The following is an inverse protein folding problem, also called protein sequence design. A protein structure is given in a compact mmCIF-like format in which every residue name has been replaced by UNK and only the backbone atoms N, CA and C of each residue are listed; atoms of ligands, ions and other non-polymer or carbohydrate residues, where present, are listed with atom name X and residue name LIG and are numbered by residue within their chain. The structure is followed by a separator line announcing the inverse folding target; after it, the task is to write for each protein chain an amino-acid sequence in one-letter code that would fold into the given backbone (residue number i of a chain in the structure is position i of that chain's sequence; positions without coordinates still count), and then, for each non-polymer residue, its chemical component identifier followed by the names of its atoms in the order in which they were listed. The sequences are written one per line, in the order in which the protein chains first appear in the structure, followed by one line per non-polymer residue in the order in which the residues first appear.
data_IF_519741687687
#
_entry.id   IF_519741687687
#
_cell.length_a   1.000
_cell.length_b   1.000
_cell.length_c   1.000
_cell.angle_alpha   90.00
_cell.angle_beta   90.00
_cell.angle_gamma   90.00
#
_symmetry.space_group_name_H-M   'P 1'
#
loop_
_entity.id
_entity.type
_entity.pdbx_description
1 polymer ?
#
# COMPACT_ATOMS: atom_id res chain seq x y z
N UNK A 1 -19.57 28.58 1.32
CA UNK A 1 -18.57 28.24 2.37
C UNK A 1 -19.29 26.98 3.02
N UNK A 2 -18.62 25.53 2.83
CA UNK A 2 -19.74 24.49 2.85
C UNK A 2 -19.80 24.77 4.52
N UNK A 3 -20.62 24.98 5.74
CA UNK A 3 -20.19 24.63 6.80
C UNK A 3 -19.69 22.90 7.37
N UNK A 4 -18.41 22.68 7.23
CA UNK A 4 -18.18 21.57 7.67
C UNK A 4 -19.11 21.26 9.45
N UNK A 5 -19.45 20.14 9.57
CA UNK A 5 -20.05 19.88 10.48
C UNK A 5 -19.60 19.55 11.18
N UNK A 6 -19.36 19.97 13.22
CA UNK A 6 -18.51 19.60 13.82
C UNK A 6 -18.09 18.09 13.88
N UNK A 7 -19.47 17.20 13.57
CA UNK A 7 -18.87 16.12 13.96
C UNK A 7 -18.21 15.76 12.89
N UNK A 8 -17.76 16.04 11.64
CA UNK A 8 -17.23 15.25 10.65
C UNK A 8 -15.30 15.96 10.98
N UNK A 9 -15.43 17.47 11.46
CA UNK A 9 -14.22 17.85 11.97
C UNK A 9 -13.62 16.83 13.23
N UNK A 10 -14.67 16.61 13.65
CA UNK A 10 -14.08 15.25 15.15
C UNK A 10 -13.95 14.46 14.76
N UNK A 11 -14.20 13.83 13.17
CA UNK A 11 -13.77 12.05 12.85
C UNK A 11 -12.70 12.28 12.56
N UNK A 12 -12.13 13.83 11.45
CA UNK A 12 -10.80 13.87 10.95
C UNK A 12 -9.85 13.77 11.72
N UNK A 13 -10.13 14.85 13.05
CA UNK A 13 -8.93 14.80 14.42
C UNK A 13 -9.01 13.80 15.27
N UNK A 14 -9.75 12.13 15.40
CA UNK A 14 -9.77 11.18 15.61
C UNK A 14 -9.13 9.96 15.17
N UNK A 15 -9.18 10.21 13.52
CA UNK A 15 -8.57 9.75 12.65
C UNK A 15 -6.65 9.52 12.38
N UNK A 16 -6.89 11.36 12.52
CA UNK A 16 -5.43 11.79 13.19
C UNK A 16 -4.77 11.25 14.43
N UNK A 17 -5.54 11.66 15.12
CA UNK A 17 -4.57 11.31 16.55
C UNK A 17 -4.72 9.80 16.76
N UNK A 18 -5.77 8.74 16.39
CA UNK A 18 -5.26 7.43 16.38
C UNK A 18 -4.45 6.65 15.33
N UNK A 19 -4.00 7.64 13.84
CA UNK A 19 -3.44 6.96 13.39
C UNK A 19 -1.47 7.22 13.67
N UNK A 20 -2.07 8.34 14.44
CA UNK A 20 -0.53 9.11 15.10
C UNK A 20 0.09 8.60 16.29
N UNK A 21 -0.98 7.90 17.22
CA UNK A 21 -0.41 7.01 18.29
C UNK A 21 -0.16 5.54 17.88
N UNK A 22 -0.50 5.05 17.16
CA UNK A 22 -0.38 3.94 16.67
C UNK A 22 1.09 4.33 16.19
N UNK A 23 1.13 4.55 14.81
CA UNK A 23 3.06 5.10 14.54
C UNK A 23 3.58 5.61 15.09
N UNK A 24 3.69 6.52 16.41
CA UNK A 24 4.75 6.44 17.68
C UNK A 24 4.96 5.32 18.10
N UNK A 25 3.91 4.83 18.48
CA UNK A 25 4.45 2.80 19.32
C UNK A 25 4.82 1.98 18.44
N UNK A 26 4.91 2.11 16.90
CA UNK A 26 5.30 1.66 15.89
C UNK A 26 6.69 2.04 15.90
N UNK A 27 7.12 3.69 15.96
CA UNK A 27 8.55 3.81 15.89
C UNK A 27 9.25 3.75 17.27
N UNK A 28 8.53 3.50 18.68
CA UNK A 28 9.07 3.25 19.59
C UNK A 28 9.49 2.04 20.00
N UNK A 29 8.91 0.95 18.88
CA UNK A 29 9.13 -0.55 19.05
C UNK A 29 10.17 -0.77 18.23
N UNK A 30 10.33 -0.15 16.51
CA UNK A 30 11.22 -0.52 15.64
C UNK A 30 11.44 0.92 15.09
N UNK A 31 12.35 1.73 15.50
CA UNK A 31 13.09 3.02 15.05
C UNK A 31 13.72 2.69 13.48
N UNK A 32 13.45 2.99 12.70
CA UNK A 32 14.18 2.50 10.91
C UNK A 32 13.34 3.63 10.09
N UNK A 33 14.30 3.95 8.78
CA UNK A 33 13.51 4.77 8.11
C UNK A 33 12.57 4.41 7.09
N UNK A 34 12.24 3.06 7.10
CA UNK A 34 11.04 2.16 6.16
C UNK A 34 9.70 2.91 7.47
N UNK A 35 9.49 2.45 8.43
CA UNK A 35 8.29 3.05 9.62
C UNK A 35 8.25 4.24 9.31
N UNK A 36 9.56 4.93 9.51
CA UNK A 36 9.07 6.16 9.32
C UNK A 36 8.43 7.04 7.83
N UNK A 37 8.79 6.41 6.61
CA UNK A 37 8.32 6.73 5.61
C UNK A 37 6.78 6.12 5.10
N UNK A 38 6.56 5.07 5.57
CA UNK A 38 5.12 4.90 5.35
C UNK A 38 4.40 5.19 6.65
N UNK A 39 4.83 5.33 7.69
CA UNK A 39 3.96 6.30 8.43
C UNK A 39 3.90 7.62 8.22
N UNK A 40 4.98 8.30 7.73
CA UNK A 40 4.46 9.81 7.41
C UNK A 40 3.48 9.86 5.30
N UNK A 41 3.37 8.58 4.75
CA UNK A 41 2.62 8.29 3.42
C UNK A 41 1.15 8.70 4.25
N UNK A 42 0.42 7.77 5.24
CA UNK A 42 -0.46 7.91 5.81
C UNK A 42 -1.03 8.66 6.54
N UNK A 43 0.09 9.12 7.32
CA UNK A 43 0.20 10.27 8.37
C UNK A 43 -0.61 11.85 7.90
N UNK A 44 0.04 12.09 6.40
CA UNK A 44 0.10 13.27 6.22
C UNK A 44 -0.72 13.69 5.54
N UNK A 45 -1.74 12.60 4.51
CA UNK A 45 -3.25 13.19 4.07
C UNK A 45 -4.08 13.49 5.41
N UNK A 46 -3.52 12.56 6.56
CA UNK A 46 -4.74 12.87 7.59
C UNK A 46 -4.71 13.94 8.33
N UNK A 47 -3.60 14.93 8.10
CA UNK A 47 -3.56 16.04 8.66
C UNK A 47 -5.11 17.02 8.89
N UNK A 48 -5.66 17.51 10.19
CA UNK A 48 -7.36 18.18 10.15
C UNK A 48 -7.01 19.66 9.26
N UNK A 49 -6.16 20.25 9.20
CA UNK A 49 -5.84 21.75 8.70
C UNK A 49 -5.61 21.34 7.19
N UNK A 50 -5.54 20.51 6.67
CA UNK A 50 -4.95 20.42 5.57
C UNK A 50 -6.04 20.28 4.66
N UNK A 51 -7.43 20.81 4.94
CA UNK A 51 -8.34 21.31 4.34
C UNK A 51 -8.80 22.17 3.13
N UNK A 52 -8.55 21.89 2.01
CA UNK A 52 -8.90 22.27 0.99
C UNK A 52 -10.39 22.97 1.01
N UNK A 53 -10.72 23.46 0.08
CA UNK A 53 -12.31 23.71 -0.38
C UNK A 53 -13.34 22.74 -0.84
N UNK A 54 -12.75 21.24 -0.28
CA UNK A 54 -13.15 19.53 -0.90
C UNK A 54 -14.79 19.65 -0.14
N UNK A 55 -15.26 18.87 -0.98
CA UNK A 55 -16.32 18.30 -0.24
C UNK A 55 -16.18 17.40 0.99
N UNK A 56 -16.96 17.65 2.11
CA UNK A 56 -16.51 16.41 3.63
C UNK A 56 -16.75 15.57 2.98
N UNK A 57 -17.38 14.89 2.47
CA UNK A 57 -17.74 13.39 2.58
C UNK A 57 -16.52 12.62 1.91
N UNK A 58 -15.42 13.15 0.48
CA UNK A 58 -14.27 12.99 0.19
C UNK A 58 -13.41 13.07 0.54
N UNK A 59 -13.05 13.72 1.30
CA UNK A 59 -12.30 14.33 2.33
C UNK A 59 -12.47 12.88 4.00
N UNK A 60 -13.57 13.11 4.25
CA UNK A 60 -13.74 11.71 5.14
C UNK A 60 -13.53 10.44 4.14
N UNK A 61 -13.75 10.08 3.24
CA UNK A 61 -13.53 8.77 2.54
C UNK A 61 -11.97 8.31 2.49
N UNK A 62 -11.47 9.53 1.99
CA UNK A 62 -9.84 9.34 2.26
C UNK A 62 -9.37 9.07 3.57
N UNK A 63 -9.67 9.85 4.29
CA UNK A 63 -9.12 9.84 5.72
C UNK A 63 -9.40 8.57 5.85
N UNK A 64 -10.40 7.74 5.99
CA UNK A 64 -10.53 6.53 6.23
C UNK A 64 -9.79 5.43 5.38
N UNK A 65 -9.78 5.31 3.99
CA UNK A 65 -8.73 4.79 3.55
C UNK A 65 -7.40 4.98 4.13
N UNK A 66 -6.82 6.40 4.15
CA UNK A 66 -5.89 6.18 5.14
C UNK A 66 -5.43 5.80 6.30
N UNK A 67 -6.84 6.03 6.90
CA UNK A 67 -6.34 5.71 8.57
C UNK A 67 -6.47 3.61 8.42
N UNK A 68 -7.20 2.86 7.77
CA UNK A 68 -7.73 1.61 7.81
C UNK A 68 -5.85 0.97 7.10
N UNK A 69 -6.06 1.66 5.49
CA UNK A 69 -4.80 1.02 5.13
C UNK A 69 -3.37 1.47 5.99
N UNK A 70 -3.43 2.41 6.06
CA UNK A 70 -2.08 2.95 6.77
C UNK A 70 -1.74 1.98 8.24
N UNK A 71 -2.38 1.69 8.61
CA UNK A 71 -2.38 0.70 10.30
C UNK A 71 -2.21 -0.58 9.70
N UNK A 72 -2.70 -0.70 8.72
CA UNK A 72 -2.23 -2.22 8.19
C UNK A 72 -0.70 -2.30 7.97
N UNK A 73 -0.17 -1.44 6.74
CA UNK A 73 1.24 -0.95 6.74
C UNK A 73 1.75 -1.10 7.63
N UNK A 74 1.64 -0.08 8.42
CA UNK A 74 2.49 0.11 9.32
C UNK A 74 3.11 -1.00 10.31
N UNK A 75 1.67 -1.56 10.51
CA UNK A 75 1.51 -2.89 11.63
C UNK A 75 2.65 -3.81 10.92
N UNK A 76 2.23 -4.37 9.77
CA UNK A 76 3.08 -5.21 8.64
C UNK A 76 4.69 -5.00 8.98
N UNK A 77 5.08 -3.95 8.67
CA UNK A 77 6.56 -3.55 8.63
C UNK A 77 6.69 -3.73 9.88
N UNK A 78 6.24 -3.17 10.87
CA UNK A 78 6.88 -3.02 12.31
C UNK A 78 6.88 -4.72 12.72
N UNK A 79 6.11 -6.00 12.30
CA UNK A 79 6.50 -7.02 12.68
C UNK A 79 7.30 -7.87 11.71
N UNK A 80 6.92 -7.29 10.65
CA UNK A 80 8.00 -7.82 9.54
C UNK A 80 9.61 -7.93 9.37
N UNK A 81 9.86 -5.94 9.88
CA UNK A 81 11.09 -6.05 9.66
C UNK A 81 12.21 -6.11 10.93
N UNK A 82 13.41 -6.05 11.13
CA UNK A 82 13.95 -6.39 11.84
C UNK A 82 15.52 -4.83 11.53
N UNK A 83 15.66 -4.36 12.79
CA UNK A 83 16.43 -2.87 12.56
C UNK A 83 17.88 -3.57 12.06
N UNK A 84 18.34 -5.07 12.00
CA UNK A 84 19.41 -5.39 11.37
C UNK A 84 19.65 -6.01 10.18
N UNK A 85 18.08 -5.67 9.11
CA UNK A 85 18.11 -5.74 7.78
C UNK A 85 18.04 -4.63 7.02
N UNK A 86 17.98 -2.73 7.72
CA UNK A 86 18.34 -2.29 6.93
C UNK A 86 19.45 -1.91 7.11
N UNK A 87 20.24 -2.11 6.33
CA UNK A 87 21.11 -1.28 5.77
C UNK A 87 21.46 -0.24 4.41
N UNK A 88 21.84 0.61 5.04
CA UNK A 88 22.07 1.80 3.90
C UNK A 88 23.32 1.68 3.18
N UNK A 89 22.40 0.75 1.77
CA UNK A 89 23.35 0.82 0.48
C UNK A 89 23.05 0.69 -0.84
N UNK A 90 23.54 0.98 -2.08
CA UNK A 90 22.83 0.75 -3.22
C UNK A 90 21.83 0.01 -3.52
N UNK A 91 22.16 -0.94 -3.12
CA UNK A 91 20.43 -1.90 -3.34
C UNK A 91 19.05 -1.12 -2.75
N UNK A 92 19.51 -0.99 -1.49
CA UNK A 92 18.56 0.13 -0.59
C UNK A 92 18.04 1.12 -1.35
N UNK A 93 19.09 2.29 -2.20
CA UNK A 93 18.53 3.53 -2.46
C UNK A 93 17.94 3.10 -3.96
N UNK A 94 18.43 1.92 -4.22
CA UNK A 94 17.51 1.39 -5.79
C UNK A 94 16.14 1.36 -5.20
N UNK A 95 15.84 0.30 -4.51
CA UNK A 95 14.59 -0.17 -3.78
C UNK A 95 13.98 1.20 -3.19
N UNK A 96 14.73 2.22 -2.63
CA UNK A 96 13.41 3.41 -2.37
C UNK A 96 13.11 4.47 -3.30
N UNK A 97 13.96 4.59 -4.75
CA UNK A 97 13.50 4.90 -5.40
C UNK A 97 12.71 4.48 -6.53
N UNK A 98 13.13 2.94 -7.05
CA UNK A 98 12.39 2.43 -7.77
C UNK A 98 11.21 2.04 -7.49
N UNK A 99 10.96 1.62 -6.26
CA UNK A 99 9.80 1.41 -5.67
C UNK A 99 8.86 2.23 -4.77
N UNK A 100 9.65 2.49 -3.67
CA UNK A 100 9.13 2.72 -2.09
C UNK A 100 8.43 4.58 -2.83
N UNK A 101 9.47 5.27 -2.92
CA UNK A 101 9.25 6.97 -3.75
C UNK A 101 7.71 6.93 -5.01
N UNK A 102 7.82 6.28 -5.59
CA UNK A 102 6.37 6.16 -6.61
C UNK A 102 5.17 5.85 -5.86
N UNK A 103 5.70 5.16 -5.23
CA UNK A 103 4.23 4.76 -4.35
C UNK A 103 3.74 5.68 -3.01
N UNK A 104 4.65 6.01 -2.54
CA UNK A 104 4.35 7.67 -1.52
C UNK A 104 3.96 8.27 -2.60
N UNK A 105 4.53 8.75 -3.15
CA UNK A 105 3.89 9.93 -4.62
C UNK A 105 2.16 9.69 -5.05
N UNK A 106 2.46 8.58 -5.62
CA UNK A 106 0.97 8.07 -6.17
C UNK A 106 0.30 8.34 -5.05
N UNK A 107 0.29 7.36 -3.72
CA UNK A 107 -0.94 7.42 -2.76
C UNK A 107 -0.83 8.86 -2.23
N UNK A 108 0.39 9.35 -1.70
CA UNK A 108 -0.16 11.39 -1.09
C UNK A 108 -0.56 12.37 -1.87
N UNK A 109 0.01 11.88 -3.70
CA UNK A 109 -0.57 12.78 -4.74
C UNK A 109 -2.20 12.63 -4.83
N UNK A 110 -2.94 11.25 -5.17
CA UNK A 110 -4.21 10.68 -5.19
C UNK A 110 -5.23 11.39 -4.01
N UNK A 111 -4.68 11.15 -2.77
CA UNK A 111 -4.88 11.61 -1.51
C UNK A 111 -5.20 13.24 -1.74
N UNK A 112 -4.10 13.53 -2.22
CA UNK A 112 -4.11 15.41 -1.70
C UNK A 112 -5.14 16.08 -3.16
N UNK A 113 -5.41 15.59 -4.41
CA UNK A 113 -6.27 15.71 -5.19
C UNK A 113 -7.66 15.48 -4.98
N UNK A 114 -7.89 14.01 -4.39
CA UNK A 114 -9.56 13.69 -3.67
C UNK A 114 -9.88 14.62 -2.63
N UNK A 115 -8.79 15.42 -1.69
CA UNK A 115 -9.17 16.37 -0.44
C UNK A 115 -9.21 17.90 -1.50
N UNK A 116 -9.31 18.14 -2.43
CA UNK A 116 -9.04 19.60 -2.95
C UNK A 116 -10.38 19.40 -4.04
N UNK A 117 -10.69 18.24 -4.19
CA UNK A 117 -11.67 18.12 -4.95
C UNK A 117 -12.97 18.84 -4.77
N UNK A 118 -14.05 19.28 -5.80
CA UNK A 118 -14.71 19.93 -5.36
C UNK A 118 -16.48 19.29 -5.83
N UNK A 119 -16.00 18.64 -6.32
CA UNK A 119 -17.20 17.41 -7.08
C UNK A 119 -17.59 16.55 -5.50
N UNK A 120 -19.27 16.51 -5.50
CA UNK A 120 -19.68 15.25 -4.52
C UNK A 120 -19.29 13.97 -5.04
N UNK A 121 -19.51 13.39 -4.37
CA UNK A 121 -19.10 11.51 -4.22
C UNK A 121 -20.63 10.96 -4.41
N UNK A 122 -21.05 10.61 -5.38
CA UNK A 122 -22.20 9.66 -6.12
C UNK A 122 -21.85 8.70 -5.10
N UNK A 123 -23.54 7.83 -5.16
CA UNK A 123 -23.38 6.86 -4.79
C UNK A 123 -22.57 5.40 -5.12
N UNK A 124 -22.23 5.84 -6.42
CA UNK A 124 -21.76 4.30 -7.43
C UNK A 124 -19.68 4.49 -7.42
N UNK A 125 -20.02 5.88 -7.45
CA UNK A 125 -18.21 5.92 -7.05
C UNK A 125 -17.95 5.44 -5.08
N UNK A 126 -18.62 5.61 -4.80
CA UNK A 126 -18.42 5.22 -3.59
C UNK A 126 -18.60 3.69 -3.11
N UNK A 127 -19.54 2.88 -3.65
CA UNK A 127 -19.85 1.76 -4.00
C UNK A 127 -18.57 0.92 -4.27
N UNK A 128 -17.53 1.82 -5.77
CA UNK A 128 -17.00 1.11 -6.17
C UNK A 128 -15.43 1.10 -5.43
N UNK A 129 -15.53 2.33 -4.83
CA UNK A 129 -14.46 2.99 -4.13
C UNK A 129 -14.55 1.90 -2.48
N UNK A 130 -15.06 1.15 -1.94
CA UNK A 130 -15.90 0.60 -0.92
C UNK A 130 -15.38 -0.93 -1.61
N UNK A 131 -15.66 -1.39 -2.99
CA UNK A 131 -15.51 -3.34 -2.59
C UNK A 131 -14.06 -2.82 -3.42
N UNK A 132 -13.28 -1.74 -4.29
CA UNK A 132 -12.21 -2.28 -4.35
C UNK A 132 -11.03 -1.84 -3.54
N UNK A 133 -11.23 -1.03 -2.16
CA UNK A 133 -10.20 -1.22 -1.60
C UNK A 133 -10.80 -1.85 -0.49
N UNK A 134 -11.75 -2.51 -0.42
CA UNK A 134 -12.18 -3.74 0.94
C UNK A 134 -11.21 -5.03 0.24
N UNK A 135 -11.75 -5.22 -1.31
CA UNK A 135 -10.79 -6.65 -1.82
C UNK A 135 -9.57 -6.40 -1.59
N UNK A 136 -9.11 -5.25 -2.10
CA UNK A 136 -7.69 -4.89 -1.98
C UNK A 136 -7.12 -4.99 -1.41
N UNK A 137 -7.57 -4.25 0.26
CA UNK A 137 -7.32 -4.16 2.23
C UNK A 137 -6.92 -6.08 2.38
N UNK A 138 -8.30 -6.65 2.00
CA UNK A 138 -8.09 -8.29 2.28
C UNK A 138 -7.46 -9.08 1.66
N UNK A 139 -7.14 -8.75 0.61
CA UNK A 139 -6.36 -9.74 -0.49
C UNK A 139 -4.75 -9.40 0.14
N UNK A 140 -4.40 -8.54 0.64
CA UNK A 140 -3.25 -7.72 0.97
C UNK A 140 -2.93 -8.19 2.13
N UNK A 141 -3.96 -8.78 3.22
CA UNK A 141 -3.67 -9.10 4.37
C UNK A 141 -3.36 -10.98 4.32
N UNK A 142 -4.47 -11.30 3.78
CA UNK A 142 -4.50 -12.66 3.32
C UNK A 142 -2.42 -13.50 2.63
N UNK A 143 -2.41 -12.19 1.96
CA UNK A 143 -1.63 -13.09 1.23
C UNK A 143 -0.30 -12.61 1.82
N UNK A 144 -0.12 -11.66 2.63
CA UNK A 144 0.91 -11.84 3.85
C UNK A 144 1.22 -12.59 4.68
N UNK A 145 -0.56 -12.82 5.49
CA UNK A 145 -0.72 -13.50 6.39
C UNK A 145 0.10 -15.19 5.88
N UNK A 146 -0.81 -15.95 4.62
CA UNK A 146 -0.64 -16.99 4.19
C UNK A 146 1.12 -17.16 3.77
N UNK A 147 1.58 -15.92 3.19
CA UNK A 147 3.66 -16.08 3.23
C UNK A 147 4.13 -16.38 4.97
N UNK A 148 3.68 -15.91 5.87
CA UNK A 148 3.76 -15.67 7.14
C UNK A 148 4.78 -14.58 7.42
N UNK A 149 4.18 -13.70 8.74
CA UNK A 149 4.83 -12.66 8.79
C UNK A 149 6.66 -12.54 9.26
N UNK A 150 7.45 -13.48 9.00
CA UNK A 150 8.68 -13.71 9.31
C UNK A 150 9.36 -14.12 7.83
N UNK A 151 8.74 -14.28 6.51
CA UNK A 151 8.99 -14.47 5.30
C UNK A 151 9.03 -13.04 4.44
N UNK A 152 7.87 -12.07 5.22
CA UNK A 152 7.72 -10.98 4.26
C UNK A 152 8.60 -10.50 4.83
N UNK A 153 9.61 -9.35 3.72
CA UNK A 153 10.52 -8.67 3.97
C UNK A 153 11.03 -7.69 3.22
N UNK A 154 10.74 -6.47 3.48
CA UNK A 154 11.75 -5.32 2.47
C UNK A 154 12.69 -5.42 1.96
N UNK A 155 14.16 -6.08 2.37
CA UNK A 155 14.77 -6.46 1.82
C UNK A 155 14.69 -7.53 0.83
N UNK A 156 14.89 -7.87 -0.30
CA UNK A 156 15.06 -9.15 -0.73
C UNK A 156 16.09 -10.13 -0.44
N UNK A 157 16.36 -10.87 0.88
CA UNK A 157 16.65 -11.53 1.40
C UNK A 157 15.79 -12.56 1.59
N UNK A 158 16.56 -14.10 1.33
CA UNK A 158 15.95 -15.22 1.80
C UNK A 158 16.38 -15.51 3.33
N UNK A 159 15.58 -16.35 3.93
CA UNK A 159 16.63 -17.09 5.21
C UNK A 159 16.84 -18.27 4.65
N UNK A 160 18.28 -18.66 5.12
CA UNK A 160 18.16 -20.28 5.02
C UNK A 160 16.82 -21.38 5.90
N UNK A 161 17.03 -22.11 4.93
CA UNK A 161 15.65 -23.19 4.34
C UNK A 161 14.37 -22.49 4.40
N UNK A 162 14.57 -21.45 3.66
CA UNK A 162 13.02 -21.17 3.36
C UNK A 162 12.65 -21.91 1.59
N UNK A 163 11.25 -22.42 1.87
CA UNK A 163 10.57 -23.17 0.88
C UNK A 163 9.89 -21.98 -0.16
N UNK A 164 9.93 -22.29 -1.70
CA UNK A 164 8.84 -21.83 -2.14
C UNK A 164 7.43 -21.73 -2.36
N UNK A 165 6.99 -20.56 -2.02
CA UNK A 165 5.60 -20.76 -1.59
C UNK A 165 5.05 -20.90 -2.81
N UNK A 166 3.63 -21.81 -3.15
CA UNK A 166 3.51 -22.27 -4.01
C UNK A 166 1.56 -22.59 -4.48
N UNK A 167 1.54 -22.39 -2.93
CA UNK A 167 0.14 -23.16 -2.62
C UNK A 167 -0.89 -21.75 -2.05
N UNK A 168 -1.85 -22.37 -1.17
CA UNK A 168 -2.85 -20.65 -1.22
C UNK A 168 -3.35 -19.81 -2.32
N UNK A 169 -3.18 -18.49 -1.84
CA UNK A 169 -3.38 -17.54 -3.55
C UNK A 169 -2.05 -17.82 -3.76
N UNK A 170 -1.27 -18.09 -4.06
CA UNK A 170 0.46 -17.99 -4.38
C UNK A 170 -0.01 -19.36 -5.56
N UNK A 171 -1.03 -20.21 -5.55
CA UNK A 171 -1.28 -21.19 -6.88
C UNK A 171 -2.00 -20.28 -7.82
N UNK A 172 -2.55 -19.25 -7.85
CA UNK A 172 -3.38 -18.58 -8.27
C UNK A 172 -2.68 -17.17 -9.34
N UNK A 173 -1.79 -16.86 -8.33
CA UNK A 173 -1.21 -15.66 -9.04
C UNK A 173 0.13 -15.57 -8.14
N UNK A 174 1.21 -15.27 -8.75
CA UNK A 174 2.97 -15.13 -7.82
C UNK A 174 2.83 -14.34 -7.08
N UNK A 175 2.08 -12.92 -7.52
CA UNK A 175 2.44 -11.75 -6.62
C UNK A 175 0.97 -11.23 -5.84
N UNK A 176 0.15 -11.72 -4.86
CA UNK A 176 -1.39 -11.30 -4.42
C UNK A 176 -1.15 -10.57 -3.90
N UNK A 177 0.25 -9.87 -3.08
CA UNK A 177 0.03 -9.09 -2.13
C UNK A 177 0.10 -7.91 -3.29
N UNK A 178 0.92 -7.03 -4.25
CA UNK A 178 1.26 -6.39 -4.97
C UNK A 178 0.01 -6.35 -5.96
N UNK A 179 -1.29 -7.27 -6.49
CA UNK A 179 -2.32 -7.53 -6.71
C UNK A 179 -3.14 -6.73 -5.61
N UNK A 180 -3.19 -7.00 -4.65
CA UNK A 180 -4.15 -6.37 -3.22
C UNK A 180 -3.92 -5.15 -3.31
N UNK A 181 -2.68 -4.41 -3.18
CA UNK A 181 -2.48 -2.89 -3.06
C UNK A 181 -2.57 -2.21 -4.43
N UNK A 182 -2.37 -3.05 -6.01
CA UNK A 182 -3.17 -2.13 -7.01
C UNK A 182 -5.03 -2.12 -6.78
N UNK A 183 -5.17 -3.07 -6.50
CA UNK A 183 -7.09 -2.33 -6.27
C UNK A 183 -6.72 -1.72 -5.18
N UNK A 184 -6.44 -1.34 -4.12
CA UNK A 184 -5.93 -0.21 -3.27
C UNK A 184 -5.83 1.38 -3.44
N UNK A 185 -4.87 0.81 -4.68
CA UNK A 185 -4.53 2.23 -5.44
C UNK A 185 -5.44 2.52 -6.47
N UNK A 186 -6.50 1.68 -6.93
CA UNK A 186 -7.14 2.02 -7.87
C UNK A 186 -8.51 2.69 -6.98
N UNK A 187 -9.01 2.08 -5.55
CA UNK A 187 -9.88 2.78 -4.90
C UNK A 187 -9.14 4.27 -4.78
N UNK A 188 -7.96 4.08 -4.56
CA UNK A 188 -7.53 5.91 -4.05
C UNK A 188 -7.44 6.81 -5.60
N UNK A 189 -7.15 5.99 -7.07
CA UNK A 189 -7.90 6.59 -8.29
C UNK A 189 -9.33 7.07 -8.32
N UNK A 190 -10.07 6.45 -7.71
CA UNK A 190 -11.49 6.73 -8.33
C UNK A 190 -11.99 7.82 -7.00
N UNK A 191 -11.19 7.75 -5.67
CA UNK A 191 -11.91 9.12 -4.41
C UNK A 191 -11.08 10.65 -5.12
N UNK A 192 -9.99 10.45 -6.39
CA UNK A 192 -9.37 11.71 -7.27
C UNK A 192 -10.61 12.44 -8.08
N UNK A 193 -11.59 11.38 -8.47
CA UNK A 193 -12.71 12.24 -9.43
C UNK A 193 -12.08 12.65 -10.39
N UNK A 194 -11.05 12.68 -10.67
CA UNK A 194 -10.22 13.08 -11.90
C UNK A 194 -9.17 12.00 -12.61
N UNK A 195 -9.99 11.62 -14.11
CA UNK A 195 -8.59 10.74 -14.81
C UNK A 195 -7.49 10.81 -15.05
N UNK A 196 -6.99 12.36 -15.11
CA UNK A 196 -5.66 12.52 -15.23
C UNK A 196 -4.96 12.13 -13.86
N UNK A 197 -5.41 12.56 -12.74
CA UNK A 197 -4.42 11.67 -11.65
C UNK A 197 -4.84 10.88 -10.97
N UNK A 198 -6.12 9.73 -11.03
CA UNK A 198 -5.62 8.43 -11.34
C UNK A 198 -4.96 7.51 -11.97
N UNK A 199 -5.10 7.97 -13.29
CA UNK A 199 -3.90 7.70 -14.36
C UNK A 199 -2.14 7.48 -14.20
N UNK A 200 -2.26 9.13 -13.64
CA UNK A 200 -0.73 9.43 -13.33
C UNK A 200 -0.40 8.20 -11.70
N UNK A 201 -1.16 8.37 -11.23
CA UNK A 201 -1.00 8.09 -9.68
C UNK A 201 -1.01 6.19 -9.59
N UNK A 202 -1.61 5.86 -10.59
CA UNK A 202 -2.06 4.52 -10.90
C UNK A 202 -0.40 4.02 -11.47
N UNK A 203 -0.18 4.80 -12.87
CA UNK A 203 0.96 4.49 -13.45
C UNK A 203 2.05 4.39 -12.83
N UNK A 204 2.80 5.63 -11.20
CA UNK A 204 3.47 5.59 -10.91
C UNK A 204 3.58 4.23 -9.55
N UNK A 205 2.23 4.18 -9.06
CA UNK A 205 2.54 2.75 -7.85
C UNK A 205 2.46 2.11 -9.13
N UNK A 206 2.11 1.51 -10.06
CA UNK A 206 2.30 0.16 -11.08
C UNK A 206 3.78 -0.06 -11.58
N UNK A 207 4.25 1.12 -11.91
CA UNK A 207 5.97 1.19 -11.85
C UNK A 207 6.50 0.35 -10.45
N UNK A 208 6.60 1.30 -9.36
CA UNK A 208 6.87 0.98 -8.66
C UNK A 208 6.84 -0.78 -8.31
N UNK A 209 5.57 -1.05 -8.59
CA UNK A 209 5.49 -2.70 -8.12
C UNK A 209 6.15 -3.48 -9.29
N UNK A 210 6.36 -2.87 -10.53
CA UNK A 210 6.68 -3.93 -11.24
C UNK A 210 8.66 -3.93 -10.97
N UNK A 211 8.73 -2.67 -10.88
CA UNK A 211 10.08 -2.52 -10.32
C UNK A 211 10.54 -3.66 -8.99
N UNK A 212 9.62 -3.57 -8.39
CA UNK A 212 9.91 -4.55 -7.02
C UNK A 212 9.91 -5.93 -7.50
N UNK A 213 9.10 -6.45 -8.17
CA UNK A 213 8.72 -7.81 -8.45
C UNK A 213 9.59 -8.22 -9.71
N UNK A 214 10.48 -7.02 -10.37
CA UNK A 214 11.57 -7.82 -11.47
C UNK A 214 12.49 -8.36 -10.18
N UNK A 215 13.03 -7.85 -9.05
CA UNK A 215 14.12 -8.04 -8.14
C UNK A 215 13.75 -9.29 -7.21
N UNK A 216 12.27 -9.29 -7.06
CA UNK A 216 11.69 -10.65 -6.22
C UNK A 216 12.09 -11.80 -7.26
N UNK A 217 11.91 -11.74 -8.45
CA UNK A 217 11.40 -13.17 -9.49
C UNK A 217 12.93 -13.28 -9.97
N UNK A 218 14.10 -12.26 -9.82
CA UNK A 218 15.42 -12.85 -10.14
C UNK A 218 16.07 -13.48 -8.70
N UNK A 219 15.56 -12.85 -7.67
CA UNK A 219 15.90 -13.37 -6.13
C UNK A 219 15.70 -14.84 -5.87
N UNK A 220 14.36 -15.22 -6.60
CA UNK A 220 13.29 -16.66 -6.73
C UNK A 220 14.15 -17.32 -7.71
N UNK A 221 14.85 -16.69 -8.77
CA UNK A 221 15.15 -17.59 -9.86
C UNK A 221 16.44 -18.50 -9.38
N UNK A 222 17.46 -17.26 -8.35
CA UNK A 222 18.88 -17.52 -7.71
C UNK A 222 18.16 -18.61 -6.91
N UNK A 223 17.78 -18.35 -6.25
CA UNK A 223 17.32 -19.15 -4.71
C UNK A 223 16.67 -20.66 -4.98
N UNK A 224 15.56 -20.79 -5.89
CA UNK A 224 14.98 -21.68 -6.12
C UNK A 224 14.97 -22.56 -7.34
N UNK A 225 15.83 -22.05 -8.89
CA UNK A 225 16.42 -22.64 -10.27
C UNK A 225 14.82 -23.21 -10.81
N UNK A 226 15.24 -24.25 -10.85
CA UNK A 226 13.92 -24.69 -12.12
C UNK A 226 12.91 -25.17 -11.47
N UNK A 227 12.78 -25.21 -10.07
CA UNK A 227 11.39 -25.46 -9.33
C UNK A 227 10.32 -23.80 -9.79
N UNK A 228 11.39 -22.70 -9.33
CA UNK A 228 10.49 -21.41 -9.77
C UNK A 228 10.33 -20.93 -11.29
N UNK A 229 11.17 -21.43 -12.40
CA UNK A 229 10.66 -21.33 -13.70
C UNK A 229 9.37 -22.45 -13.80
N UNK A 230 9.37 -23.49 -13.43
CA UNK A 230 8.46 -24.07 -13.43
C UNK A 230 6.95 -24.02 -13.06
N UNK A 231 7.15 -23.25 -11.67
CA UNK A 231 6.27 -22.72 -11.13
C UNK A 231 6.05 -21.31 -12.01
N UNK A 232 6.63 -20.38 -12.27
CA UNK A 232 6.34 -19.02 -13.18
C UNK A 232 5.56 -19.36 -14.20
N UNK A 233 5.75 -21.05 -15.17
CA UNK A 233 5.54 -21.29 -16.42
C UNK A 233 4.00 -21.17 -16.05
N UNK A 234 3.27 -21.94 -15.14
CA UNK A 234 1.91 -22.32 -15.01
C UNK A 234 1.18 -21.26 -14.16
N UNK A 235 1.60 -20.09 -13.74
CA UNK A 235 1.22 -19.55 -12.58
C UNK A 235 0.89 -17.87 -13.25
N UNK A 236 0.33 -17.05 -14.03
CA UNK A 236 0.13 -15.69 -13.66
C UNK A 236 0.73 -15.07 -12.27
N UNK A 237 1.60 -13.66 -13.06
CA UNK A 237 1.96 -12.69 -12.16
C UNK A 237 1.32 -12.36 -11.06
N UNK A 238 0.30 -11.36 -11.72
CA UNK A 238 -1.14 -10.66 -11.19
C UNK A 238 -1.95 -11.40 -11.26
N UNK A 239 -3.33 -11.41 -11.65
CA UNK A 239 -4.09 -12.05 -11.90
C UNK A 239 -4.62 -13.16 -12.17
N UNK A 240 -5.68 -14.37 -12.07
CA UNK A 240 -5.52 -15.52 -12.01
C UNK A 240 -6.17 -15.19 -13.78
N UNK A 241 -5.72 -16.19 -14.70
CA UNK A 241 -6.53 -16.00 -16.18
C UNK A 241 -5.43 -14.91 -17.02
N UNK A 242 -4.93 -14.00 -16.34
CA UNK A 242 -4.05 -13.48 -17.18
C UNK A 242 -2.75 -13.70 -17.37
N UNK A 243 -1.92 -14.54 -18.48
CA UNK A 243 -1.18 -14.49 -19.08
C UNK A 243 -0.07 -13.60 -19.80
#
# INVERSE_FOLDING_TARGET
MLEVSVAAILLLQINFAVFAAIFLFCLCRSFNLNIILVGFTYLLPLVPWWLGSAQVERILIVSYCNLIFGIVEIVFFTLTERQEDVKFNKAYLQQLFGHVLPIIAALIGMSFVSRTTLIPVDIWELIIIAILFTFGTALRVLAISQLGFLRFKFNIAFRDKQTLKTDQLHKYMRHPTYTGMMFVILAYAVTTHSWYAGIIGTFFAFFGFQYRIHFEEQALKEQFGKDYENYRAKTPMWLPFLN
#
